data_IF_541456165397
#
_entry.id   IF_541456165397
#
_cell.length_a   1.000
_cell.length_b   1.000
_cell.length_c   1.000
_cell.angle_alpha   90.00
_cell.angle_beta   90.00
_cell.angle_gamma   90.00
#
_symmetry.space_group_name_H-M   'P 1'
#
loop_
_entity.id
_entity.type
_entity.pdbx_description
1 polymer ?
#
# COMPACT_ATOMS: atom_id res chain seq x y z
N UNK A 1 -6.06 3.04 26.04
CA UNK A 1 -5.99 2.35 25.73
C UNK A 1 -5.84 3.32 24.30
N UNK A 2 -4.57 2.64 23.61
CA UNK A 2 -4.49 3.44 22.02
C UNK A 2 -6.04 2.78 21.00
N UNK A 3 -6.22 4.24 20.07
CA UNK A 3 -7.12 3.97 19.12
C UNK A 3 -6.33 3.02 17.98
N UNK A 4 -7.81 2.28 17.37
CA UNK A 4 -6.80 1.90 16.08
C UNK A 4 -6.77 2.92 15.40
N UNK A 5 -6.68 2.80 14.22
CA UNK A 5 -6.41 3.79 13.11
C UNK A 5 -7.57 3.89 12.23
N UNK A 6 -7.87 4.93 12.04
CA UNK A 6 -9.09 4.96 11.22
C UNK A 6 -9.40 4.14 9.69
N UNK A 7 -8.08 4.28 9.50
CA UNK A 7 -7.59 3.21 8.02
C UNK A 7 -6.35 2.63 8.08
N UNK A 8 -6.16 1.61 6.83
CA UNK A 8 -4.45 1.21 6.41
C UNK A 8 -4.53 1.56 5.45
N UNK A 9 -3.86 2.55 5.43
CA UNK A 9 -3.10 2.24 3.68
C UNK A 9 -2.07 1.68 3.20
N UNK A 10 -2.27 0.66 2.32
CA UNK A 10 -1.63 -0.56 1.62
C UNK A 10 -1.06 -0.40 0.63
N UNK A 11 0.93 -0.21 0.20
CA UNK A 11 1.03 -0.68 -0.97
C UNK A 11 0.78 -2.24 -1.82
N UNK A 12 0.31 -2.07 -3.22
CA UNK A 12 0.01 -3.29 -3.32
C UNK A 12 1.46 -4.44 -4.03
N UNK A 13 2.25 -3.96 -4.75
CA UNK A 13 2.76 -4.75 -5.70
C UNK A 13 4.43 -5.08 -4.30
N UNK A 14 4.63 -6.19 -3.65
CA UNK A 14 5.27 -6.18 -3.10
C UNK A 14 5.52 -6.15 -1.57
N UNK A 15 3.81 -5.85 -1.62
CA UNK A 15 3.49 -5.56 -0.08
C UNK A 15 2.34 -6.65 0.45
N UNK A 16 1.30 -6.49 -0.56
CA UNK A 16 0.11 -7.99 -0.65
C UNK A 16 0.63 -8.68 -1.71
N UNK A 17 0.93 -8.68 -2.99
CA UNK A 17 1.06 -9.06 -4.18
C UNK A 17 2.26 -9.45 -4.38
N UNK A 18 3.02 -10.08 -5.04
CA UNK A 18 4.53 -10.50 -5.52
C UNK A 18 4.95 -9.08 -6.28
N UNK A 19 6.06 -8.13 -6.10
CA UNK A 19 6.14 -7.77 -7.40
C UNK A 19 7.12 -8.28 -8.84
N UNK A 20 6.43 -8.76 -9.75
CA UNK A 20 7.08 -9.63 -11.15
C UNK A 20 7.40 -8.22 -12.07
N UNK A 21 7.60 -7.34 -11.62
CA UNK A 21 7.83 -6.44 -13.00
C UNK A 21 6.94 -6.09 -13.88
N UNK A 22 5.91 -5.16 -13.71
CA UNK A 22 4.78 -4.91 -14.44
C UNK A 22 3.84 -5.83 -14.95
N UNK A 23 3.32 -6.02 -13.46
CA UNK A 23 2.30 -7.35 -14.35
C UNK A 23 0.86 -6.61 -14.85
N UNK A 24 0.87 -7.03 -15.71
CA UNK A 24 -0.28 -6.84 -16.73
C UNK A 24 -1.09 -8.17 -17.21
N UNK A 25 -1.08 -9.41 -16.51
CA UNK A 25 -2.09 -10.10 -16.18
C UNK A 25 -2.66 -10.91 -15.39
N UNK A 26 -4.32 -11.13 -15.31
CA UNK A 26 -4.69 -11.67 -13.88
C UNK A 26 -3.63 -13.02 -13.53
N UNK A 27 -3.36 -14.19 -14.65
CA UNK A 27 -2.53 -15.46 -14.49
C UNK A 27 -0.92 -14.59 -13.53
N UNK A 28 -0.52 -14.01 -13.55
CA UNK A 28 0.94 -13.26 -13.36
C UNK A 28 0.28 -13.14 -11.22
N UNK A 29 -0.51 -12.68 -11.27
CA UNK A 29 -1.16 -12.40 -9.91
C UNK A 29 -0.62 -13.39 -9.02
N UNK A 30 0.15 -13.18 -7.73
CA UNK A 30 0.25 -14.07 -6.92
C UNK A 30 -0.22 -13.13 -5.29
N UNK A 31 -0.63 -14.09 -3.96
CA UNK A 31 -0.37 -13.23 -3.22
C UNK A 31 0.77 -13.59 -2.20
N UNK A 32 1.27 -12.70 -1.46
CA UNK A 32 2.71 -12.87 -0.81
C UNK A 32 2.08 -13.38 0.37
N UNK A 33 2.61 -14.81 0.90
CA UNK A 33 1.97 -15.81 1.99
C UNK A 33 1.46 -14.57 3.58
N UNK A 34 0.42 -14.91 3.65
CA UNK A 34 0.05 -14.63 5.14
C UNK A 34 -0.64 -12.74 4.36
N UNK A 35 -0.43 -12.33 3.44
CA UNK A 35 -1.33 -11.45 3.14
C UNK A 35 -2.44 -11.03 3.14
N UNK A 36 -3.49 -12.02 3.05
CA UNK A 36 -5.14 -12.04 3.15
C UNK A 36 -5.29 -12.32 4.42
N UNK A 37 -4.37 -12.99 5.32
CA UNK A 37 -4.83 -12.87 6.84
C UNK A 37 -4.73 -11.67 7.51
N UNK A 38 -3.15 -10.44 6.75
CA UNK A 38 -2.75 -9.66 7.21
C UNK A 38 -4.80 -8.44 7.09
N UNK A 39 -4.77 -8.66 5.89
CA UNK A 39 -5.92 -7.89 5.33
C UNK A 39 -7.35 -8.08 6.45
N UNK A 40 -7.37 -9.56 6.35
CA UNK A 40 -8.68 -9.62 6.60
C UNK A 40 -8.71 -9.51 8.28
N UNK A 41 -7.54 -9.35 8.75
CA UNK A 41 -7.61 -8.85 10.22
C UNK A 41 -7.70 -7.20 10.37
N UNK A 42 -7.12 -6.84 9.51
CA UNK A 42 -8.04 -5.01 9.27
C UNK A 42 -9.26 -5.33 9.18
N UNK A 43 -9.77 -5.82 8.36
CA UNK A 43 -11.10 -5.82 7.63
C UNK A 43 -11.80 -6.64 9.47
N UNK A 44 -11.65 -7.47 10.03
CA UNK A 44 -12.60 -7.77 11.15
C UNK A 44 -11.97 -6.90 12.11
N UNK A 45 -11.80 -5.82 12.71
CA UNK A 45 -11.56 -5.11 13.23
C UNK A 45 -12.56 -3.58 12.52
N UNK A 46 -13.24 -3.78 11.72
CA UNK A 46 -13.94 -2.78 10.94
C UNK A 46 -12.72 -1.41 10.76
N UNK A 47 -11.80 -2.11 10.32
CA UNK A 47 -10.73 -0.88 10.00
C UNK A 47 -10.66 -0.84 8.27
N UNK A 48 -10.74 0.20 7.63
CA UNK A 48 -10.65 0.43 6.22
C UNK A 48 -9.33 -0.26 5.89
N UNK A 49 -9.12 -1.07 4.74
CA UNK A 49 -8.18 -1.10 4.17
C UNK A 49 -7.81 -0.55 2.68
N UNK A 50 -7.26 -0.11 2.37
CA UNK A 50 -7.00 0.94 1.37
C UNK A 50 -6.01 0.59 0.47
N UNK A 51 -5.91 0.46 -0.56
CA UNK A 51 -4.60 0.05 -1.36
C UNK A 51 -4.32 1.73 -2.35
N UNK A 52 -2.79 1.72 -1.99
CA UNK A 52 -2.37 3.19 -2.43
C UNK A 52 -1.27 3.07 -3.63
N UNK A 53 -0.75 2.31 -4.92
CA UNK A 53 -0.28 1.94 -5.64
C UNK A 53 0.48 3.28 -6.41
N UNK A 54 1.38 3.11 -7.15
CA UNK A 54 2.11 3.77 -8.18
C UNK A 54 2.46 2.20 -9.32
N UNK A 55 1.32 2.60 -10.73
CA UNK A 55 0.89 2.32 -11.59
C UNK A 55 2.22 2.63 -12.83
N UNK A 56 2.85 3.23 -12.95
CA UNK A 56 3.70 3.93 -14.09
C UNK A 56 3.87 3.10 -15.43
N UNK A 57 3.73 1.59 -15.31
CA UNK A 57 3.42 1.32 -17.08
C UNK A 57 2.55 1.98 -17.43
N UNK A 58 1.43 2.17 -17.04
CA UNK A 58 0.16 3.02 -18.01
C UNK A 58 1.12 4.01 -18.85
N UNK A 59 1.70 4.63 -18.45
CA UNK A 59 2.44 6.19 -18.50
C UNK A 59 3.25 5.61 -20.06
N UNK A 60 3.69 4.40 -19.26
CA UNK A 60 4.79 3.24 -20.53
C UNK A 60 4.47 3.10 -21.65
N UNK A 61 3.25 2.63 -21.56
CA UNK A 61 2.65 1.87 -22.39
C UNK A 61 3.09 0.13 -22.68
N UNK A 62 3.35 0.17 -21.26
CA UNK A 62 3.35 -1.90 -20.82
C UNK A 62 2.15 -2.87 -20.64
N UNK A 63 1.19 -1.68 -20.33
CA UNK A 63 0.26 -2.64 -20.23
C UNK A 63 -1.02 -1.25 -20.42
N UNK A 64 -2.03 -1.68 -20.41
CA UNK A 64 -3.16 -0.57 -20.68
C UNK A 64 -4.47 -0.83 -19.42
N UNK A 65 -4.96 0.57 -19.58
CA UNK A 65 -5.45 0.63 -18.26
C UNK A 65 -7.03 -0.45 -17.94
N UNK A 66 -7.29 -0.83 -18.99
CA UNK A 66 -8.09 -2.72 -18.68
C UNK A 66 -7.68 -3.65 -18.56
N UNK A 67 -5.92 -3.96 -18.96
CA UNK A 67 -4.99 -4.60 -17.88
C UNK A 67 -4.76 -4.36 -16.77
N UNK A 68 -4.98 -3.07 -16.05
CA UNK A 68 -4.89 -2.86 -14.94
C UNK A 68 -5.54 -3.40 -14.58
N UNK A 69 -6.87 -3.12 -14.44
CA UNK A 69 -7.93 -3.08 -13.96
C UNK A 69 -8.66 -4.97 -13.78
N UNK A 70 -8.04 -5.65 -14.78
CA UNK A 70 -7.81 -7.38 -15.24
C UNK A 70 -7.45 -7.78 -13.89
N UNK A 71 -6.25 -7.23 -13.93
CA UNK A 71 -5.43 -7.58 -12.50
C UNK A 71 -5.76 -7.22 -11.02
N UNK A 72 -6.19 -5.85 -10.94
CA UNK A 72 -7.00 -5.31 -9.91
C UNK A 72 -7.99 -6.53 -9.79
N UNK A 73 -9.49 -6.47 -10.48
CA UNK A 73 -10.34 -7.61 -10.19
C UNK A 73 -10.13 -9.11 -9.59
N UNK A 74 -8.78 -9.48 -10.22
CA UNK A 74 -8.41 -11.01 -10.34
C UNK A 74 -7.57 -10.82 -8.53
N UNK A 75 -7.09 -9.62 -8.22
CA UNK A 75 -6.08 -9.47 -6.90
C UNK A 75 -7.02 -9.39 -5.71
N UNK A 76 -7.93 -8.63 -5.92
CA UNK A 76 -8.87 -8.44 -5.05
C UNK A 76 -10.12 -9.71 -4.82
N UNK A 77 -10.30 -10.47 -6.00
CA UNK A 77 -10.60 -11.88 -5.80
C UNK A 77 -10.27 -12.88 -5.18
N UNK A 78 -8.96 -13.22 -5.14
CA UNK A 78 -8.05 -13.81 -4.88
C UNK A 78 -8.33 -13.47 -2.88
N UNK A 79 -8.26 -12.35 -2.26
CA UNK A 79 -8.54 -11.46 -0.79
C UNK A 79 -10.20 -12.15 -0.86
N UNK A 80 -11.01 -12.10 -1.23
CA UNK A 80 -12.37 -12.40 -1.10
C UNK A 80 -12.39 -13.97 -0.88
N UNK A 81 -11.71 -14.86 -1.66
CA UNK A 81 -11.53 -16.21 -1.69
C UNK A 81 -10.70 -16.83 0.06
N UNK A 82 -9.92 -15.72 0.74
CA UNK A 82 -9.67 -15.77 2.22
C UNK A 82 -10.63 -15.06 3.03
N UNK A 83 -11.47 -14.66 2.50
CA UNK A 83 -12.32 -13.73 3.28
C UNK A 83 -12.01 -12.49 3.64
N UNK A 84 -10.82 -11.99 2.97
CA UNK A 84 -10.66 -10.64 2.21
C UNK A 84 -11.13 -9.84 1.69
N UNK A 85 -11.20 -8.53 2.09
CA UNK A 85 -11.39 -7.18 0.90
C UNK A 85 -10.52 -6.12 0.81
N UNK A 86 -10.36 -5.04 0.00
CA UNK A 86 -10.04 -3.97 0.04
C UNK A 86 -11.38 -3.06 -0.02
N UNK A 87 -11.59 -1.85 0.69
CA UNK A 87 -12.33 -0.95 0.58
C UNK A 87 -12.24 0.33 -0.03
N UNK A 88 -11.37 0.19 -1.07
CA UNK A 88 -10.99 1.20 -1.79
C UNK A 88 -9.64 0.95 -2.55
N UNK A 89 -9.50 1.52 -4.28
CA UNK A 89 -7.97 1.33 -4.52
C UNK A 89 -7.72 2.55 -5.24
N UNK A 90 -6.48 3.71 -4.59
CA UNK A 90 -5.64 4.39 -5.61
C UNK A 90 -4.56 4.57 -6.37
N UNK A 91 -4.48 4.50 -7.31
CA UNK A 91 -3.06 4.48 -8.11
C UNK A 91 -2.94 5.57 -9.08
N UNK A 92 -1.66 5.83 -9.00
CA UNK A 92 -0.62 6.97 -9.60
C UNK A 92 -0.22 6.37 -11.49
N UNK A 93 -0.83 6.51 -12.34
CA UNK A 93 -0.63 5.90 -13.85
C UNK A 93 0.92 6.72 -14.26
N UNK A 94 1.36 7.50 -13.61
CA UNK A 94 2.15 8.28 -14.50
C UNK A 94 3.71 8.39 -14.13
N UNK A 95 4.51 8.39 -15.10
CA UNK A 95 6.24 8.62 -14.72
C UNK A 95 6.63 9.60 -15.48
N UNK A 96 7.55 10.23 -14.21
CA UNK A 96 8.26 11.48 -14.76
C UNK A 96 8.99 11.72 -16.14
N UNK A 97 9.71 10.85 -16.26
CA UNK A 97 10.26 10.82 -17.64
C UNK A 97 9.40 10.71 -19.15
N UNK A 98 7.97 10.51 -18.62
CA UNK A 98 7.07 10.43 -19.69
C UNK A 98 5.64 11.01 -19.60
N UNK A 99 5.13 11.60 -18.25
CA UNK A 99 4.52 11.89 -18.20
C UNK A 99 4.66 13.64 -17.49
N UNK A 100 5.81 14.24 -17.33
CA UNK A 100 6.39 14.92 -15.82
C UNK A 100 5.84 14.73 -14.84
N UNK A 101 6.24 15.60 -13.84
CA UNK A 101 6.14 15.67 -12.56
C UNK A 101 4.66 15.22 -12.55
N UNK A 102 4.43 15.00 -10.91
CA UNK A 102 2.78 14.79 -10.53
C UNK A 102 2.96 14.73 -9.25
N UNK A 103 1.93 14.96 -8.60
CA UNK A 103 1.41 14.95 -6.89
C UNK A 103 1.38 13.55 -6.50
N UNK A 104 0.43 12.44 -7.43
CA UNK A 104 -0.09 11.81 -6.98
C UNK A 104 1.34 10.58 -6.90
N UNK A 105 2.16 10.48 -7.70
CA UNK A 105 3.21 9.26 -7.47
C UNK A 105 3.48 9.09 -6.26
N UNK A 106 3.79 8.58 -5.44
CA UNK A 106 4.18 7.97 -4.10
C UNK A 106 6.16 8.70 -4.38
N UNK A 107 6.50 8.95 -3.42
CA UNK A 107 6.30 9.33 -2.35
C UNK A 107 5.12 10.88 -2.34
N UNK A 108 4.98 11.36 -3.46
CA UNK A 108 3.80 12.36 -3.36
C UNK A 108 2.50 11.86 -2.27
N UNK A 109 1.67 13.11 -2.38
CA UNK A 109 0.58 12.38 -0.60
C UNK A 109 -0.72 12.23 -1.91
N UNK A 110 -1.11 12.93 -2.74
CA UNK A 110 -2.23 13.38 -3.07
C UNK A 110 -3.02 11.97 -3.07
N UNK A 111 -2.30 10.88 -3.33
CA UNK A 111 -3.53 9.33 -3.24
C UNK A 111 -4.01 9.30 -1.81
N UNK A 112 -3.12 9.50 -0.92
CA UNK A 112 -3.75 9.88 0.33
C UNK A 112 -4.15 10.62 0.85
N UNK A 113 -4.28 12.04 0.59
CA UNK A 113 -5.54 13.15 1.14
C UNK A 113 -6.81 13.21 0.10
N UNK A 114 -7.10 12.37 -1.22
CA UNK A 114 -8.17 11.97 -1.58
C UNK A 114 -8.53 10.88 -0.51
N UNK A 115 -7.75 10.24 -0.45
CA UNK A 115 -8.44 9.05 0.49
C UNK A 115 -8.83 9.47 1.70
N UNK A 116 -7.82 10.16 2.45
CA UNK A 116 -8.45 11.02 3.41
C UNK A 116 -9.91 11.59 3.57
N UNK A 117 -10.05 12.56 2.29
CA UNK A 117 -11.19 13.43 2.12
C UNK A 117 -12.08 12.12 1.49
N UNK A 118 -12.20 11.28 1.05
CA UNK A 118 -13.29 10.43 0.52
C UNK A 118 -13.85 9.57 1.69
N UNK A 119 -12.96 9.25 2.56
CA UNK A 119 -13.33 8.53 3.80
C UNK A 119 -13.33 8.93 5.08
N UNK A 120 -13.12 10.59 4.80
CA UNK A 120 -13.18 11.33 6.13
C UNK A 120 -12.42 10.99 7.56
N UNK A 121 -11.07 10.89 6.99
CA UNK A 121 -10.38 10.33 7.81
C UNK A 121 -9.67 11.24 9.00
N UNK A 122 -9.20 10.70 10.10
CA UNK A 122 -8.18 12.12 10.49
C UNK A 122 -6.65 11.45 10.34
N UNK A 123 -6.07 12.40 9.73
CA UNK A 123 -5.01 12.21 8.91
C UNK A 123 -3.64 11.82 10.09
N UNK A 124 -4.23 12.09 11.65
CA UNK A 124 -3.24 12.07 12.47
C UNK A 124 -3.62 10.40 13.07
N UNK A 125 -4.00 9.88 12.78
CA UNK A 125 -4.52 8.23 13.05
C UNK A 125 -4.53 7.25 12.00
N UNK A 126 -4.02 7.34 10.90
CA UNK A 126 -4.07 6.34 10.02
C UNK A 126 -2.32 5.48 10.10
N UNK A 127 -2.55 4.85 9.63
CA UNK A 127 -1.42 3.85 9.04
C UNK A 127 -0.97 3.81 7.83
N UNK A 128 0.59 3.67 7.53
CA UNK A 128 0.59 3.62 5.99
C UNK A 128 1.98 1.95 6.35
N UNK A 129 1.31 1.01 5.37
CA UNK A 129 2.55 0.13 5.17
C UNK A 129 2.87 -0.61 3.79
N UNK A 130 3.94 -0.16 3.48
CA UNK A 130 4.50 -1.04 2.25
C UNK A 130 6.28 -1.25 2.30
N UNK A 131 6.42 -1.43 1.26
CA UNK A 131 8.03 -2.17 0.85
C UNK A 131 9.23 -1.16 0.83
N UNK A 132 8.66 -0.32 0.54
CA UNK A 132 9.59 0.77 0.18
C UNK A 132 9.48 2.09 1.03
N UNK A 133 10.48 3.29 1.43
CA UNK A 133 10.50 4.26 1.98
C UNK A 133 9.02 5.40 1.23
N UNK A 134 9.15 5.42 -0.05
CA UNK A 134 8.18 6.52 -0.52
C UNK A 134 6.52 5.95 -0.28
N UNK A 135 6.31 4.71 0.05
CA UNK A 135 5.05 4.00 0.71
C UNK A 135 4.32 4.74 1.89
N UNK A 136 5.41 4.67 3.25
CA UNK A 136 5.30 4.90 4.49
C UNK A 136 5.61 6.25 4.70
N UNK A 137 6.66 7.33 3.69
CA UNK A 137 7.20 8.18 4.01
C UNK A 137 5.82 9.35 4.17
N UNK A 138 4.45 9.08 3.23
CA UNK A 138 3.54 10.16 3.77
C UNK A 138 3.24 10.05 5.40
N UNK A 139 3.35 9.23 6.31
CA UNK A 139 3.43 9.41 7.69
C UNK A 139 3.93 10.46 8.68
N UNK A 140 4.89 11.38 7.79
CA UNK A 140 6.27 12.29 8.55
C UNK A 140 5.22 13.35 7.83
N UNK A 141 4.52 13.85 6.89
CA UNK A 141 4.32 14.73 5.94
C UNK A 141 2.75 15.23 6.46
N UNK A 142 2.01 13.86 6.63
CA UNK A 142 0.60 14.36 6.52
C UNK A 142 -0.10 13.43 8.29
N UNK A 143 1.24 13.04 8.94
CA UNK A 143 0.50 12.94 10.23
C UNK A 143 0.29 10.94 10.29
N UNK A 144 0.13 10.12 11.21
CA UNK A 144 -0.26 8.68 11.45
C UNK A 144 0.86 8.17 11.57
N UNK A 145 0.72 6.80 11.66
CA UNK A 145 2.23 5.91 11.61
C UNK A 145 2.61 5.39 10.29
N UNK A 146 3.86 5.36 10.32
CA UNK A 146 4.50 4.48 9.19
C UNK A 146 5.16 2.91 9.54
N UNK A 147 4.66 1.88 9.02
CA UNK A 147 5.77 1.00 9.02
C UNK A 147 5.76 0.09 7.41
N UNK A 148 7.21 0.13 7.59
CA UNK A 148 8.04 -0.56 6.28
C UNK A 148 8.44 -2.03 6.75
N UNK A 149 7.57 -2.62 5.49
CA UNK A 149 7.74 -3.86 5.56
C UNK A 149 9.15 -4.69 4.76
N UNK A 150 9.67 -5.59 4.55
CA UNK A 150 11.22 -5.65 4.24
C UNK A 150 10.59 -6.55 3.01
N UNK A 151 10.69 -6.55 1.63
CA UNK A 151 10.67 -7.17 0.51
C UNK A 151 12.15 -7.50 -0.37
N UNK A 152 12.49 -8.08 -1.55
CA UNK A 152 12.94 -8.27 -2.33
C UNK A 152 13.49 -7.02 -3.02
N UNK A 153 12.46 -6.39 -2.88
CA UNK A 153 12.59 -4.68 -3.47
C UNK A 153 12.89 -3.52 -2.37
N UNK A 154 13.16 -4.05 -1.60
CA UNK A 154 13.54 -2.59 -0.37
C UNK A 154 15.19 -2.85 -0.63
N UNK A 155 14.80 -1.17 -1.26
CA UNK A 155 16.72 -1.13 -1.00
C UNK A 155 17.36 -0.52 0.17
N UNK A 156 18.78 -0.21 -0.12
CA UNK A 156 19.41 -0.08 1.33
C UNK A 156 19.61 1.40 1.17
N UNK A 157 18.98 2.19 0.31
CA UNK A 157 18.47 3.65 0.51
C UNK A 157 17.05 3.66 1.26
N UNK A 158 15.95 2.58 1.00
CA UNK A 158 14.96 2.90 1.49
C UNK A 158 15.03 2.66 3.15
N UNK A 159 16.13 1.81 3.58
CA UNK A 159 16.91 1.34 4.71
C UNK A 159 17.12 2.71 5.59
N UNK A 160 18.19 3.45 4.81
CA UNK A 160 18.54 4.34 5.25
C UNK A 160 17.81 5.59 5.30
N UNK A 161 16.56 5.83 5.15
CA UNK A 161 15.43 7.34 4.69
C UNK A 161 14.93 6.21 5.58
N UNK A 162 14.57 5.29 5.77
CA UNK A 162 13.55 4.59 7.06
C UNK A 162 14.01 5.24 8.12
N UNK A 163 15.42 4.62 8.65
CA UNK A 163 15.78 4.79 9.73
C UNK A 163 16.30 6.63 10.17
N UNK A 164 16.32 7.48 9.15
CA UNK A 164 16.52 8.52 9.58
C UNK A 164 15.71 9.22 9.75
N UNK A 165 14.26 8.91 9.13
CA UNK A 165 12.84 9.37 9.35
C UNK A 165 11.89 8.78 10.65
N UNK A 166 12.99 8.05 11.33
CA UNK A 166 12.46 6.87 12.70
C UNK A 166 10.93 6.80 11.89
N UNK A 167 10.66 5.80 11.00
CA UNK A 167 9.50 4.90 10.55
C UNK A 167 10.01 3.55 11.46
N UNK A 168 8.87 3.10 11.27
CA UNK A 168 9.02 1.46 12.29
C UNK A 168 9.25 0.13 11.13
N UNK A 169 9.73 -0.36 10.78
CA UNK A 169 10.00 -1.90 10.01
C UNK A 169 9.55 -3.09 11.33
N UNK A 170 8.83 -3.91 9.92
CA UNK A 170 8.48 -5.47 10.59
C UNK A 170 8.82 -5.73 9.44
N UNK A 171 8.63 -7.38 9.36
CA UNK A 171 9.84 -8.21 8.40
C UNK A 171 8.14 -8.57 7.61
N UNK A 172 7.31 -8.64 7.97
CA UNK A 172 5.95 -8.89 6.73
C UNK A 172 4.58 -8.47 7.72
N UNK A 173 3.98 -8.16 6.29
CA UNK A 173 2.44 -7.38 6.45
C UNK A 173 1.96 -7.74 7.23
N UNK A 174 1.70 -8.92 7.97
CA UNK A 174 1.18 -9.91 9.29
C UNK A 174 1.67 -9.32 10.45
N UNK A 175 2.85 -8.61 10.48
CA UNK A 175 3.95 -8.46 11.98
C UNK A 175 3.49 -6.85 11.70
N UNK A 176 3.48 -6.38 10.02
CA UNK A 176 3.11 -4.95 10.09
C UNK A 176 1.68 -4.63 11.04
N UNK A 177 0.73 -5.32 10.62
CA UNK A 177 -0.75 -4.92 11.19
C UNK A 177 -0.40 -5.30 12.51
N UNK A 178 -0.13 -6.51 13.27
CA UNK A 178 0.00 -6.79 14.58
C UNK A 178 0.49 -5.69 15.54
N UNK A 179 1.61 -5.02 15.06
CA UNK A 179 2.36 -4.03 15.60
C UNK A 179 1.08 -2.92 15.76
N UNK A 180 0.31 -2.49 14.74
CA UNK A 180 -0.34 -1.57 14.27
C UNK A 180 -1.77 -1.65 15.27
N UNK A 181 -1.68 -2.85 15.71
CA UNK A 181 -3.56 -3.35 16.43
C UNK A 181 -2.85 -4.12 18.00
N UNK A 182 -1.84 -3.91 18.17
CA UNK A 182 -1.75 -4.24 19.41
C UNK A 182 -2.20 -3.15 20.75
N UNK A 183 -3.29 -3.39 21.60
CA UNK A 183 -2.91 -2.88 22.47
C UNK A 183 -1.92 -2.25 23.45
N UNK A 184 -1.35 -1.59 23.92
CA UNK A 184 -0.16 -1.34 24.57
C UNK A 184 -0.71 -1.78 25.86
#
# INVERSE_FOLDING_TARGET
MKKLPDAVFLDRDGTIMEDAHYIKSPDQVRLIPGAARAVKRINDAKVPAIVVTNQSGLARGIFTLEDYEGVRRHFESLLEAEGAHIDASYFCPHHPSVTGPCDCRKPGTRMFEDAIRDFRLNPANVAYVGDRWRDVSASKKLGGRGVMISSHMTTDEDRRKVQADQIETAPTLEAAVEMLFRPY
#
